data_IF_629643395790
#
_entry.id   IF_629643395790
#
_cell.length_a   1.000
_cell.length_b   1.000
_cell.length_c   1.000
_cell.angle_alpha   90.00
_cell.angle_beta   90.00
_cell.angle_gamma   90.00
#
_symmetry.space_group_name_H-M   'P 1'
#
loop_
_entity.id
_entity.type
_entity.pdbx_description
1 polymer ?
#
# COMPACT_ATOMS: atom_id res chain seq x y z
N UNK A 1 -7.89 -3.84 -73.03
CA UNK A 1 -7.50 -5.06 -72.22
C UNK A 1 -7.23 -4.68 -70.62
N UNK A 2 -8.08 -4.09 -70.17
CA UNK A 2 -8.06 -3.83 -68.31
C UNK A 2 -8.21 -4.36 -67.82
N UNK A 3 -6.93 -4.35 -66.91
CA UNK A 3 -7.59 -5.61 -65.34
C UNK A 3 -7.00 -4.27 -64.19
N UNK A 4 -7.71 -3.97 -63.82
CA UNK A 4 -7.87 -3.20 -62.76
C UNK A 4 -7.59 -4.24 -61.46
N UNK A 5 -6.24 -4.09 -60.97
CA UNK A 5 -5.57 -5.35 -59.79
C UNK A 5 -6.18 -4.15 -58.97
N UNK A 6 -7.28 -4.81 -58.14
CA UNK A 6 -7.94 -4.54 -56.85
C UNK A 6 -6.48 -4.61 -55.62
N UNK A 7 -6.28 -3.01 -55.01
CA UNK A 7 -4.97 -3.59 -54.32
C UNK A 7 -6.00 -3.68 -53.24
N UNK A 8 -6.46 -4.75 -52.22
CA UNK A 8 -6.78 -5.14 -50.87
C UNK A 8 -5.80 -4.86 -49.95
N UNK A 9 -5.72 -3.83 -49.95
CA UNK A 9 -4.62 -3.09 -48.57
C UNK A 9 -5.63 -3.94 -46.96
N UNK A 10 -5.52 -5.19 -46.47
CA UNK A 10 -6.22 -5.00 -45.22
C UNK A 10 -5.43 -4.61 -44.19
N UNK A 11 -6.35 -3.30 -43.91
CA UNK A 11 -5.42 -2.99 -42.41
C UNK A 11 -6.16 -3.44 -41.55
N UNK A 12 -5.19 -4.56 -41.53
CA UNK A 12 -5.57 -5.29 -40.14
C UNK A 12 -4.27 -4.41 -39.00
N UNK A 13 -5.24 -3.59 -38.47
CA UNK A 13 -5.16 -2.82 -37.40
C UNK A 13 -5.10 -3.77 -36.35
N UNK A 14 -3.65 -4.83 -36.27
CA UNK A 14 -2.97 -5.55 -35.13
C UNK A 14 -2.87 -4.36 -34.29
N UNK A 15 -3.35 -4.72 -33.22
CA UNK A 15 -3.45 -3.92 -31.63
C UNK A 15 -2.08 -3.95 -31.63
N UNK A 16 -0.99 -2.79 -31.45
CA UNK A 16 0.06 -2.44 -31.14
C UNK A 16 0.65 -2.86 -29.61
N UNK A 17 -0.21 -3.73 -28.81
CA UNK A 17 0.22 -4.52 -27.84
C UNK A 17 0.65 -5.53 -28.15
N UNK A 18 1.87 -6.28 -27.64
CA UNK A 18 2.62 -7.22 -27.86
C UNK A 18 1.57 -8.55 -27.22
N UNK A 19 1.73 -9.99 -27.98
CA UNK A 19 0.94 -10.77 -27.25
C UNK A 19 1.88 -11.07 -25.91
N UNK A 20 1.07 -11.67 -24.64
CA UNK A 20 2.08 -11.86 -23.73
C UNK A 20 2.89 -13.02 -24.16
N UNK A 21 3.79 -13.39 -23.32
CA UNK A 21 4.90 -14.70 -23.26
C UNK A 21 4.27 -16.02 -23.76
N UNK A 22 4.68 -16.74 -24.50
CA UNK A 22 4.11 -18.07 -24.88
C UNK A 22 3.80 -18.86 -23.50
N UNK A 23 2.75 -19.36 -23.25
CA UNK A 23 2.35 -20.31 -21.89
C UNK A 23 1.94 -19.72 -20.81
N UNK A 24 2.60 -18.57 -20.87
CA UNK A 24 2.13 -17.77 -19.63
C UNK A 24 0.38 -17.82 -19.07
N UNK A 25 -0.40 -17.95 -20.50
CA UNK A 25 -2.00 -17.42 -19.78
C UNK A 25 -2.00 -19.53 -19.58
N UNK A 26 -1.63 -19.94 -20.00
CA UNK A 26 -1.64 -21.80 -19.33
C UNK A 26 -0.86 -21.87 -17.97
N UNK A 27 0.46 -21.37 -17.24
CA UNK A 27 0.65 -21.22 -16.03
C UNK A 27 0.03 -20.58 -15.06
N UNK A 28 -0.45 -19.66 -16.11
CA UNK A 28 -1.81 -18.78 -14.79
C UNK A 28 -2.62 -19.47 -14.53
N UNK A 29 -3.26 -20.30 -15.49
CA UNK A 29 -4.61 -21.13 -15.13
C UNK A 29 -3.91 -22.38 -14.18
N UNK A 30 -2.89 -23.15 -14.25
CA UNK A 30 -2.33 -24.17 -13.30
C UNK A 30 -2.20 -23.64 -12.37
N UNK A 31 -1.36 -22.85 -12.14
CA UNK A 31 -1.28 -21.59 -10.87
C UNK A 31 -2.32 -21.37 -10.30
N UNK A 32 -3.62 -21.10 -10.51
CA UNK A 32 -4.55 -20.58 -9.82
C UNK A 32 -5.41 -22.17 -9.80
N UNK A 33 -5.18 -23.13 -10.16
CA UNK A 33 -5.98 -24.80 -10.17
C UNK A 33 -5.12 -24.98 -8.50
N UNK A 34 -3.60 -25.20 -9.26
CA UNK A 34 -2.73 -25.71 -7.83
C UNK A 34 -3.14 -24.66 -6.58
N UNK A 35 -3.66 -23.22 -6.48
CA UNK A 35 -3.55 -22.88 -5.40
C UNK A 35 -5.31 -23.12 -4.70
N UNK A 36 -5.88 -23.68 -5.77
CA UNK A 36 -7.73 -23.50 -5.37
C UNK A 36 -7.55 -25.51 -4.45
N UNK A 37 -6.72 -25.66 -5.00
CA UNK A 37 -6.45 -27.27 -4.03
C UNK A 37 -6.14 -27.55 -2.65
N UNK A 38 -5.25 -25.63 -2.26
CA UNK A 38 -4.76 -25.94 -1.17
C UNK A 38 -5.53 -25.59 0.21
N UNK A 39 -5.19 -26.57 1.03
CA UNK A 39 -6.63 -26.41 2.77
C UNK A 39 -6.90 -24.68 2.97
N UNK A 40 -7.53 -24.07 3.16
CA UNK A 40 -7.91 -22.54 3.69
C UNK A 40 -7.79 -21.54 2.17
N UNK A 41 -7.91 -22.17 1.13
CA UNK A 41 -8.55 -21.09 -0.19
C UNK A 41 -9.72 -21.40 -0.17
N UNK A 42 -10.44 -20.32 -0.38
CA UNK A 42 -12.00 -20.27 -0.86
C UNK A 42 -12.16 -19.81 -2.29
N UNK A 43 -10.81 -18.99 -2.89
CA UNK A 43 -11.41 -19.44 -4.14
C UNK A 43 -9.48 -18.78 -4.63
N UNK A 44 -9.11 -18.75 -5.99
CA UNK A 44 -7.98 -18.41 -6.75
C UNK A 44 -8.15 -18.15 -7.65
N UNK A 45 -7.67 -16.76 -8.15
CA UNK A 45 -8.04 -16.43 -9.50
C UNK A 45 -6.21 -16.06 -10.22
N UNK A 46 -5.92 -16.37 -11.46
CA UNK A 46 -4.84 -15.77 -12.15
C UNK A 46 -5.44 -15.27 -13.49
N UNK A 47 -4.76 -14.05 -13.68
CA UNK A 47 -4.83 -13.60 -14.95
C UNK A 47 -2.94 -12.81 -15.20
N UNK A 48 -2.90 -12.43 -16.31
CA UNK A 48 -1.77 -12.36 -16.80
C UNK A 48 -1.88 -10.20 -17.63
N UNK A 49 -1.11 -9.79 -16.99
CA UNK A 49 -0.89 -8.77 -17.70
C UNK A 49 0.46 -7.94 -17.96
N UNK A 50 0.27 -6.61 -18.93
CA UNK A 50 1.01 -6.21 -19.32
C UNK A 50 1.41 -5.41 -18.52
N UNK A 51 3.01 -4.61 -17.89
CA UNK A 51 3.28 -4.16 -17.12
C UNK A 51 2.99 -2.48 -17.87
N UNK A 52 2.57 -1.48 -17.40
CA UNK A 52 2.38 -0.09 -18.63
C UNK A 52 3.58 0.15 -18.72
N UNK A 53 3.23 0.36 -20.64
CA UNK A 53 4.35 0.35 -21.62
C UNK A 53 5.56 1.34 -21.21
N UNK A 54 4.47 2.62 -20.53
CA UNK A 54 5.35 3.94 -20.01
C UNK A 54 6.65 3.69 -19.10
N UNK A 55 5.88 2.57 -18.49
CA UNK A 55 7.07 2.34 -17.19
C UNK A 55 8.59 1.39 -17.53
N UNK A 56 7.66 -0.04 -18.02
CA UNK A 56 8.45 -0.82 -18.65
C UNK A 56 8.23 -1.56 -19.88
N UNK A 57 8.33 -1.50 -21.18
CA UNK A 57 7.76 -1.97 -22.11
C UNK A 57 8.05 -2.91 -22.21
N UNK A 58 6.94 -4.18 -22.86
CA UNK A 58 7.30 -6.03 -22.79
C UNK A 58 7.59 -6.65 -21.33
N UNK A 59 7.32 -5.94 -20.28
CA UNK A 59 7.39 -6.90 -18.99
C UNK A 59 6.14 -7.04 -19.05
N UNK A 60 5.79 -8.61 -18.11
CA UNK A 60 4.43 -8.85 -18.30
C UNK A 60 4.71 -9.70 -16.66
N UNK A 61 3.67 -10.14 -16.26
CA UNK A 61 3.29 -10.31 -14.96
C UNK A 61 1.56 -11.57 -14.58
N UNK A 62 1.84 -11.81 -13.68
CA UNK A 62 0.74 -13.26 -13.49
C UNK A 62 0.55 -12.29 -12.04
N UNK A 63 -1.10 -12.12 -12.27
CA UNK A 63 -1.73 -11.20 -11.24
C UNK A 63 -2.31 -12.20 -10.53
N UNK A 64 -1.95 -12.91 -8.88
CA UNK A 64 -2.75 -13.75 -8.21
C UNK A 64 -3.65 -13.33 -7.76
N UNK A 65 -5.18 -13.56 -7.48
CA UNK A 65 -5.78 -13.30 -6.15
C UNK A 65 -6.35 -14.54 -5.42
N UNK A 66 -6.09 -14.64 -4.45
CA UNK A 66 -5.86 -15.61 -3.52
C UNK A 66 -6.95 -15.33 -2.19
N UNK A 67 -8.35 -15.73 -1.75
CA UNK A 67 -9.34 -15.41 -0.81
C UNK A 67 -9.50 -16.49 -0.17
N UNK A 68 -8.70 -16.29 1.07
CA UNK A 68 -8.94 -17.62 2.45
C UNK A 68 -10.22 -17.64 2.80
N UNK A 69 -10.02 -18.86 3.25
CA UNK A 69 -11.47 -19.33 4.05
C UNK A 69 -11.96 -19.08 5.12
N UNK A 70 -11.04 -18.33 6.26
CA UNK A 70 -11.41 -17.85 7.51
C UNK A 70 -9.79 -16.98 7.49
N UNK A 71 -10.38 -16.00 8.72
CA UNK A 71 -9.63 -15.36 9.18
C UNK A 71 -8.35 -16.10 9.69
N UNK A 72 -8.54 -16.95 10.26
CA UNK A 72 -7.19 -18.13 10.62
C UNK A 72 -6.19 -18.65 9.73
N UNK A 73 -6.57 -18.84 8.67
CA UNK A 73 -5.75 -18.97 7.62
C UNK A 73 -4.36 -18.40 7.50
N UNK A 74 -4.47 -17.46 7.78
CA UNK A 74 -2.98 -16.26 7.84
C UNK A 74 -2.00 -16.82 8.34
N UNK A 75 -2.19 -17.87 9.41
CA UNK A 75 -1.16 -18.86 9.79
C UNK A 75 -0.12 -19.60 8.55
N UNK A 76 -1.32 -20.47 8.47
CA UNK A 76 -1.01 -21.45 7.18
C UNK A 76 -0.76 -21.14 6.17
N UNK A 77 -1.73 -20.39 5.43
CA UNK A 77 -1.70 -20.20 4.13
C UNK A 77 -0.24 -19.09 3.04
N UNK A 78 0.01 -18.75 3.90
CA UNK A 78 1.29 -17.27 3.21
C UNK A 78 1.94 -18.83 3.63
N UNK A 79 2.56 -19.85 4.20
CA UNK A 79 3.61 -21.22 4.08
C UNK A 79 3.23 -21.65 3.43
N UNK A 80 2.24 -22.47 2.79
CA UNK A 80 1.57 -23.09 1.79
C UNK A 80 1.67 -22.66 0.15
N UNK A 81 1.51 -21.67 0.12
CA UNK A 81 2.03 -20.67 -1.31
C UNK A 81 2.71 -20.41 -1.69
N UNK A 82 4.03 -19.76 -0.78
CA UNK A 82 5.52 -20.14 -0.81
C UNK A 82 5.57 -21.42 -2.05
N UNK A 83 5.71 -21.80 -1.68
CA UNK A 83 6.46 -23.14 -2.66
C UNK A 83 5.69 -22.70 -4.10
N UNK A 84 4.55 -22.61 -4.21
CA UNK A 84 3.85 -22.29 -5.39
C UNK A 84 4.39 -21.31 -6.62
N UNK A 85 4.22 -20.37 -5.88
CA UNK A 85 4.72 -18.77 -5.95
C UNK A 85 6.28 -19.16 -6.56
N UNK A 86 7.21 -19.75 -5.63
CA UNK A 86 8.77 -19.49 -6.38
C UNK A 86 8.65 -20.88 -7.62
N UNK A 87 7.89 -21.39 -7.49
CA UNK A 87 8.48 -22.65 -8.66
C UNK A 87 7.77 -21.93 -10.04
N UNK A 88 6.92 -21.18 -9.86
CA UNK A 88 6.30 -20.10 -11.22
C UNK A 88 7.56 -18.98 -11.28
N UNK A 89 7.73 -18.51 -10.40
CA UNK A 89 8.94 -17.88 -10.23
C UNK A 89 10.22 -18.43 -11.03
N UNK A 90 10.33 -19.63 -10.45
CA UNK A 90 11.72 -20.54 -11.03
C UNK A 90 11.65 -20.59 -13.04
N UNK A 91 10.27 -21.23 -13.46
CA UNK A 91 9.88 -21.37 -14.77
C UNK A 91 9.82 -19.39 -15.81
N UNK A 92 10.18 -18.35 -14.91
CA UNK A 92 10.35 -16.96 -15.66
C UNK A 92 9.17 -16.35 -15.66
N UNK A 93 8.32 -16.47 -14.68
CA UNK A 93 7.05 -15.89 -14.23
C UNK A 93 6.90 -15.12 -12.89
N UNK A 94 6.46 -13.64 -13.54
CA UNK A 94 6.38 -12.81 -12.48
C UNK A 94 5.61 -12.41 -11.61
N UNK A 95 5.06 -12.90 -10.50
CA UNK A 95 3.63 -13.31 -9.75
C UNK A 95 3.50 -11.82 -9.13
N UNK A 96 2.50 -11.02 -9.03
CA UNK A 96 2.40 -10.18 -8.08
C UNK A 96 1.01 -11.03 -7.49
N UNK A 97 0.93 -11.17 -6.23
CA UNK A 97 0.06 -11.64 -5.14
C UNK A 97 -0.94 -10.87 -4.43
N UNK A 98 -2.17 -10.73 -4.13
CA UNK A 98 -3.05 -10.23 -3.95
C UNK A 98 -3.78 -11.71 -2.60
N UNK A 99 -3.32 -11.47 -1.48
CA UNK A 99 -4.18 -13.06 -0.47
C UNK A 99 -4.29 -12.21 0.46
N UNK A 100 -6.09 -12.43 0.23
CA UNK A 100 -7.13 -12.07 0.95
C UNK A 100 -7.38 -12.61 2.39
N UNK A 101 -8.03 -12.53 3.20
CA UNK A 101 -8.21 -12.94 4.46
C UNK A 101 -9.31 -12.81 5.15
N UNK A 102 -10.60 -12.75 5.55
CA UNK A 102 -11.80 -11.93 6.01
C UNK A 102 -11.45 -11.90 7.46
N UNK A 103 -12.21 -10.60 7.74
CA UNK A 103 -12.23 -10.06 8.89
C UNK A 103 -13.26 -11.18 9.96
N UNK A 104 -12.87 -10.84 11.34
CA UNK A 104 -14.32 -11.67 12.22
C UNK A 104 -14.33 -10.55 13.28
N UNK A 105 -15.05 -11.35 14.11
CA UNK A 105 -15.16 -10.59 15.95
C UNK A 105 -13.72 -10.10 16.05
N UNK A 106 -13.54 -8.71 16.45
CA UNK A 106 -12.09 -8.11 17.14
C UNK A 106 -10.69 -8.33 16.35
N UNK A 107 -11.18 -8.72 14.46
CA UNK A 107 -10.34 -9.03 13.85
C UNK A 107 -10.19 -8.23 12.11
N UNK A 108 -9.84 -7.10 11.79
CA UNK A 108 -9.78 -6.32 10.55
C UNK A 108 -9.51 -7.68 9.54
N UNK A 109 -9.61 -7.34 8.14
CA UNK A 109 -9.87 -7.99 6.68
C UNK A 109 -8.23 -7.34 6.58
N UNK A 110 -8.29 -8.58 5.85
CA UNK A 110 -6.57 -8.35 5.56
C UNK A 110 -5.99 -8.39 3.99
N UNK A 111 -4.89 -7.90 3.54
CA UNK A 111 -5.03 -8.29 2.31
C UNK A 111 -3.01 -8.33 2.62
N UNK A 112 -2.22 -9.44 1.82
CA UNK A 112 -0.64 -9.92 1.66
C UNK A 112 -0.63 -10.07 0.64
N UNK A 113 0.48 -8.90 0.03
CA UNK A 113 1.06 -9.12 -1.50
C UNK A 113 2.55 -9.62 -1.35
N UNK A 114 3.12 -8.92 -0.54
CA UNK A 114 4.85 -9.44 -0.46
C UNK A 114 4.48 -10.93 0.97
N UNK A 115 4.84 -11.97 0.96
CA UNK A 115 4.81 -12.75 1.98
C UNK A 115 6.26 -13.04 2.61
N UNK A 116 6.44 -12.10 3.60
CA UNK A 116 7.59 -12.59 4.75
C UNK A 116 7.13 -13.02 5.60
N UNK A 117 7.53 -13.80 6.41
CA UNK A 117 7.70 -14.25 7.66
C UNK A 117 7.29 -12.80 8.54
N UNK A 118 8.18 -12.10 8.70
CA UNK A 118 7.72 -10.82 9.26
C UNK A 118 6.36 -10.05 9.26
N UNK A 119 6.73 -10.03 7.49
CA UNK A 119 5.26 -8.88 6.91
C UNK A 119 4.11 -10.02 7.54
N UNK A 120 3.71 -10.98 7.55
CA UNK A 120 2.55 -11.80 8.12
C UNK A 120 2.62 -11.59 9.60
N UNK A 121 3.41 -11.99 10.32
CA UNK A 121 3.36 -11.27 11.97
C UNK A 121 2.80 -9.91 12.01
N UNK A 122 3.86 -8.94 11.57
CA UNK A 122 3.30 -7.47 11.53
C UNK A 122 1.45 -7.69 11.11
N UNK A 123 1.40 -8.07 10.05
CA UNK A 123 -0.04 -8.24 9.53
C UNK A 123 -0.88 -8.65 10.52
N UNK A 124 -0.63 -9.79 11.24
CA UNK A 124 -1.42 -10.85 12.48
C UNK A 124 -1.51 -9.38 13.77
N UNK A 125 -0.56 -9.37 13.94
CA UNK A 125 -0.37 -8.15 15.58
C UNK A 125 -1.39 -6.70 15.02
N UNK A 126 -1.05 -6.10 13.98
CA UNK A 126 -2.29 -4.70 13.29
C UNK A 126 -3.51 -5.23 13.23
N UNK A 127 -3.70 -5.94 12.49
CA UNK A 127 -4.99 -7.15 12.53
C UNK A 127 -6.36 -6.91 13.51
N UNK A 128 -5.04 -7.22 14.52
CA UNK A 128 -5.40 -7.72 15.87
C UNK A 128 -5.76 -6.59 16.62
N UNK A 129 -5.50 -5.14 16.19
CA UNK A 129 -5.57 -3.57 16.99
C UNK A 129 -7.23 -3.30 16.61
N UNK A 130 -8.28 -3.08 17.92
CA UNK A 130 -9.30 -3.08 17.74
C UNK A 130 -9.81 -1.77 16.97
N UNK A 131 -9.30 -0.65 16.60
CA UNK A 131 -9.41 0.31 16.22
C UNK A 131 -8.80 0.63 15.01
N UNK A 132 -8.34 -0.84 14.23
CA UNK A 132 -8.05 -0.99 12.66
C UNK A 132 -9.26 -1.50 11.83
N UNK A 133 -10.03 -0.92 10.92
CA UNK A 133 -10.31 -1.58 10.30
C UNK A 133 -10.18 -2.17 9.10
N UNK A 134 -8.77 -2.26 8.40
CA UNK A 134 -8.47 -3.25 7.29
C UNK A 134 -7.20 -2.84 7.51
N UNK A 135 -6.18 -3.74 6.95
CA UNK A 135 -4.97 -3.82 6.59
C UNK A 135 -4.72 -4.01 4.90
N UNK A 136 -4.14 -3.72 4.31
CA UNK A 136 -3.54 -4.10 3.22
C UNK A 136 -1.61 -3.84 2.83
N UNK A 137 -1.42 -4.90 2.31
CA UNK A 137 -0.10 -5.19 1.88
C UNK A 137 -0.10 -5.34 0.52
N UNK A 138 0.99 -4.41 0.26
CA UNK A 138 2.02 -4.06 -1.74
C UNK A 138 1.78 -5.06 -2.11
N UNK A 139 1.93 -5.30 -3.45
CA UNK A 139 2.01 -6.78 -3.85
C UNK A 139 3.92 -6.60 -4.37
N UNK A 140 4.37 -5.84 -4.33
CA UNK A 140 6.06 -5.40 -4.43
C UNK A 140 6.89 -4.93 -3.31
N UNK A 141 6.29 -4.53 -2.35
CA UNK A 141 7.41 -4.03 -1.15
C UNK A 141 6.85 -4.70 0.65
N UNK A 142 7.80 -5.01 1.26
CA UNK A 142 7.03 -5.58 2.64
C UNK A 142 6.35 -3.84 3.24
N UNK A 143 5.57 -3.37 2.62
CA UNK A 143 4.81 -2.07 3.08
C UNK A 143 3.19 -2.67 3.10
N UNK A 144 3.04 -1.72 4.80
CA UNK A 144 1.89 -2.31 4.65
C UNK A 144 0.76 -1.06 5.41
N UNK A 145 -0.55 -0.93 5.29
CA UNK A 145 -1.69 0.01 5.18
C UNK A 145 -2.46 -0.11 6.28
N UNK A 146 -2.74 0.64 6.69
CA UNK A 146 -4.39 -0.01 8.08
C UNK A 146 -4.66 1.63 8.03
N UNK A 147 -6.34 0.78 7.22
CA UNK A 147 -7.40 1.77 7.67
C UNK A 147 -7.69 1.96 9.47
N UNK A 148 -8.06 3.41 9.72
CA UNK A 148 -8.05 3.82 11.12
C UNK A 148 -9.78 3.85 11.32
N UNK A 149 -10.18 3.48 12.63
CA UNK A 149 -11.51 3.95 12.83
C UNK A 149 -11.49 5.67 13.04
N UNK A 150 -12.80 6.68 12.65
CA UNK A 150 -12.60 7.33 12.36
C UNK A 150 -12.22 8.67 14.13
N UNK A 151 -12.53 7.70 15.25
CA UNK A 151 -12.21 8.20 16.16
C UNK A 151 -10.95 7.78 16.96
N UNK A 152 -10.59 7.46 15.95
CA UNK A 152 -8.92 6.93 16.53
C UNK A 152 -8.09 8.09 16.57
N UNK A 153 -7.19 8.36 17.65
CA UNK A 153 -6.08 9.62 17.46
C UNK A 153 -4.71 8.95 17.23
N UNK A 154 -4.19 9.70 16.35
CA UNK A 154 -2.64 8.98 16.10
C UNK A 154 -2.05 8.91 17.01
N UNK A 155 -1.96 9.53 18.41
CA UNK A 155 -1.13 9.96 19.45
C UNK A 155 -1.54 8.33 20.06
N UNK A 156 -2.70 7.49 20.17
CA UNK A 156 -3.42 6.37 20.94
C UNK A 156 -2.90 5.82 20.18
N UNK A 157 -2.77 5.35 18.70
CA UNK A 157 -2.31 4.23 18.31
C UNK A 157 -0.47 3.94 18.02
N UNK A 158 -0.12 5.08 17.92
CA UNK A 158 1.72 4.89 18.21
C UNK A 158 2.51 3.82 18.79
N UNK A 159 1.98 3.60 19.47
CA UNK A 159 2.63 2.49 20.23
C UNK A 159 2.34 1.16 20.30
N UNK A 160 1.11 0.83 20.01
CA UNK A 160 0.83 -0.73 19.65
C UNK A 160 0.78 -0.79 18.08
N UNK A 161 1.36 0.37 17.26
CA UNK A 161 2.01 0.31 15.82
C UNK A 161 3.09 -0.12 15.91
N UNK A 162 3.80 0.55 17.04
CA UNK A 162 5.38 0.21 16.97
C UNK A 162 5.55 -1.36 17.35
N UNK A 163 4.85 -1.72 18.57
CA UNK A 163 4.82 -2.94 18.64
C UNK A 163 4.51 -4.25 17.73
N UNK A 164 3.64 -3.91 17.12
CA UNK A 164 3.66 -4.88 15.77
C UNK A 164 4.61 -4.69 14.77
N UNK A 165 5.20 -3.58 14.35
CA UNK A 165 6.66 -3.86 13.79
C UNK A 165 7.96 -4.49 14.20
N UNK A 166 7.70 -4.32 15.90
CA UNK A 166 8.47 -5.41 16.81
C UNK A 166 8.04 -6.54 16.43
N UNK A 167 7.12 -7.40 16.51
CA UNK A 167 7.03 -8.42 16.54
C UNK A 167 7.31 -9.00 14.60
N UNK A 168 7.48 -8.12 13.51
CA UNK A 168 7.58 -8.65 12.15
C UNK A 168 9.14 -8.39 12.32
N UNK A 169 10.38 -7.93 13.75
CA UNK A 169 11.26 -8.56 13.69
C UNK A 169 12.06 -7.59 12.30
N UNK A 170 11.59 -6.27 12.05
CA UNK A 170 12.47 -5.48 11.36
C UNK A 170 11.75 -5.30 9.91
N UNK A 171 11.10 -6.47 9.38
CA UNK A 171 11.23 -6.95 7.72
C UNK A 171 10.00 -5.85 7.14
N UNK A 172 9.26 -5.46 7.69
CA UNK A 172 8.49 -4.69 7.37
C UNK A 172 8.93 -2.72 7.90
N UNK A 173 9.65 -2.09 7.55
CA UNK A 173 10.05 -1.06 7.90
C UNK A 173 9.46 0.20 8.80
N UNK A 174 7.96 0.47 7.33
CA UNK A 174 7.05 1.04 8.85
C UNK A 174 5.56 0.82 7.91
N UNK A 175 4.46 1.25 8.86
CA UNK A 175 2.75 0.95 8.19
C UNK A 175 2.81 2.20 8.13
N UNK A 176 1.86 2.71 7.29
CA UNK A 176 0.71 3.76 6.62
C UNK A 176 -0.22 3.39 7.40
N UNK A 177 -0.66 4.00 8.19
CA UNK A 177 -2.14 4.71 9.28
C UNK A 177 -3.08 5.35 8.61
N UNK A 178 -4.14 5.46 7.91
CA UNK A 178 -5.05 6.28 7.47
C UNK A 178 -6.47 6.30 7.97
N UNK A 179 -6.76 7.61 7.79
CA UNK A 179 -8.15 7.94 8.82
C UNK A 179 -9.04 8.60 6.90
N UNK A 180 -10.34 7.55 6.46
CA UNK A 180 -10.79 8.26 5.48
C UNK A 180 -11.72 8.71 6.24
N UNK A 181 -12.03 10.38 5.75
CA UNK A 181 -12.76 11.14 5.28
C UNK A 181 -14.02 10.62 4.37
N UNK A 182 -15.86 11.50 4.30
CA UNK A 182 -16.62 10.46 3.46
C UNK A 182 -16.45 10.59 1.91
N UNK A 183 -15.32 11.21 1.07
CA UNK A 183 -14.74 11.33 0.07
C UNK A 183 -13.39 10.71 -0.63
N UNK A 184 -12.34 10.86 0.60
CA UNK A 184 -11.01 10.56 0.23
C UNK A 184 -9.81 10.53 1.41
N UNK A 185 -8.79 9.33 1.60
CA UNK A 185 -8.31 9.63 3.17
C UNK A 185 -7.82 11.51 2.65
N UNK A 186 -8.14 11.60 4.09
CA UNK A 186 -7.69 12.83 4.64
C UNK A 186 -6.55 13.33 5.36
N UNK A 187 -6.29 12.13 6.48
CA UNK A 187 -4.75 11.95 6.97
C UNK A 187 -4.16 10.40 6.78
N UNK A 188 -2.92 10.41 6.25
CA UNK A 188 -2.05 9.16 6.10
C UNK A 188 -0.79 9.69 6.86
N UNK A 189 -0.34 8.80 7.31
CA UNK A 189 0.59 8.94 8.15
C UNK A 189 2.07 7.17 8.26
N UNK A 190 3.10 7.70 7.60
CA UNK A 190 4.00 6.62 8.32
C UNK A 190 4.73 6.37 9.49
N UNK A 191 3.87 5.12 10.08
CA UNK A 191 4.53 5.17 11.46
C UNK A 191 5.71 4.16 11.07
N UNK A 192 6.98 4.21 11.59
CA UNK A 192 8.34 3.18 11.91
C UNK A 192 8.65 3.15 13.34
N UNK A 193 9.68 2.51 13.66
CA UNK A 193 9.86 2.55 14.96
C UNK A 193 10.54 3.33 15.71
N UNK A 194 10.49 4.61 15.08
CA UNK A 194 11.31 6.05 15.50
C UNK A 194 10.08 7.14 15.15
N UNK A 195 9.80 7.36 13.63
CA UNK A 195 9.25 8.00 13.46
C UNK A 195 7.40 8.02 13.22
N UNK A 196 6.46 8.93 13.30
CA UNK A 196 7.06 10.23 13.89
C UNK A 196 7.31 10.11 15.29
N UNK A 197 7.98 11.31 15.89
CA UNK A 197 7.83 11.72 17.62
C UNK A 197 6.62 11.66 18.05
N UNK A 198 6.21 11.77 19.27
CA UNK A 198 5.52 11.63 20.02
C UNK A 198 4.58 13.53 20.00
N UNK A 199 5.60 14.21 20.13
CA UNK A 199 5.40 15.83 19.86
C UNK A 199 5.00 15.95 18.30
N UNK A 200 5.54 15.51 17.25
CA UNK A 200 4.99 14.97 15.73
C UNK A 200 3.86 14.49 15.94
N UNK A 201 3.60 13.33 15.93
CA UNK A 201 2.06 12.69 16.38
C UNK A 201 1.36 14.24 16.58
N UNK A 202 1.67 14.62 18.25
CA UNK A 202 0.49 15.54 18.31
C UNK A 202 0.17 16.86 17.60
N UNK A 203 1.13 17.41 16.62
CA UNK A 203 0.92 18.25 15.36
C UNK A 203 0.44 18.12 14.35
N UNK A 204 0.84 16.76 14.12
CA UNK A 204 -0.43 16.40 13.13
C UNK A 204 -1.80 15.72 13.13
N UNK A 205 -1.83 15.29 14.10
CA UNK A 205 -2.72 14.99 14.90
C UNK A 205 -4.02 16.53 14.68
N UNK A 206 -3.34 17.45 15.57
CA UNK A 206 -3.93 18.95 15.62
C UNK A 206 -4.34 19.31 14.32
N UNK A 207 -3.02 18.96 13.04
CA UNK A 207 -3.59 19.55 11.60
C UNK A 207 -4.58 18.27 10.73
N UNK A 208 -4.77 17.56 11.55
CA UNK A 208 -5.55 16.68 10.54
C UNK A 208 -7.10 16.91 11.48
N UNK A 209 -7.23 17.56 12.30
CA UNK A 209 -8.62 18.06 12.88
C UNK A 209 -8.93 19.57 12.38
N UNK A 210 -8.08 20.22 11.65
CA UNK A 210 -8.53 21.42 11.05
C UNK A 210 -9.30 21.32 9.95
N UNK A 211 -10.55 22.16 10.26
CA UNK A 211 -11.59 22.11 8.84
C UNK A 211 -11.05 22.56 7.66
N UNK A 212 -9.97 23.36 7.54
CA UNK A 212 -9.67 23.52 6.08
C UNK A 212 -8.64 22.74 5.60
N UNK A 213 -8.18 21.69 6.47
CA UNK A 213 -7.48 20.38 5.72
C UNK A 213 -8.18 19.39 5.27
N UNK A 214 -7.70 19.77 3.67
CA UNK A 214 -8.54 19.15 2.75
C UNK A 214 -7.18 17.70 3.01
N UNK A 215 -6.19 17.32 2.47
CA UNK A 215 -5.44 16.11 2.85
C UNK A 215 -4.25 16.88 3.64
N UNK A 216 -3.78 15.61 4.41
CA UNK A 216 -2.22 15.35 5.12
C UNK A 216 -1.80 13.89 4.92
N UNK A 217 -0.27 14.01 4.64
CA UNK A 217 0.31 13.01 4.53
C UNK A 217 2.09 13.17 5.17
N UNK A 218 2.45 12.20 6.17
CA UNK A 218 3.70 12.66 6.57
C UNK A 218 4.26 11.27 6.45
N UNK A 219 5.54 10.87 6.11
CA UNK A 219 6.14 10.03 6.09
C UNK A 219 7.58 10.03 6.21
N UNK A 220 8.19 8.92 6.79
CA UNK A 220 9.68 8.65 6.57
C UNK A 220 10.03 7.01 5.73
N UNK A 221 10.84 7.12 4.25
CA UNK A 221 11.18 6.29 3.79
C UNK A 221 12.50 5.93 4.04
N UNK A 222 13.00 4.69 4.31
CA UNK A 222 14.37 4.37 4.94
C UNK A 222 15.43 4.75 4.40
N UNK A 223 15.18 5.42 2.98
CA UNK A 223 16.21 6.20 2.17
C UNK A 223 16.08 7.57 1.98
N UNK A 224 15.06 7.93 2.39
CA UNK A 224 15.02 9.36 2.13
C UNK A 224 14.45 9.85 3.16
N UNK A 225 14.40 11.38 3.63
CA UNK A 225 14.01 12.24 4.47
C UNK A 225 12.71 12.47 4.81
N UNK A 226 12.11 12.72 5.78
CA UNK A 226 11.30 12.70 6.63
C UNK A 226 10.49 13.76 5.40
N UNK A 227 8.91 13.75 4.96
CA UNK A 227 8.43 14.39 4.66
C UNK A 227 6.90 14.43 4.95
N UNK A 228 6.81 15.70 4.92
CA UNK A 228 5.46 16.25 5.29
C UNK A 228 4.56 17.00 4.20
N UNK A 229 3.14 16.92 3.68
CA UNK A 229 2.56 17.53 3.03
C UNK A 229 1.07 17.65 3.85
N UNK A 230 1.00 19.12 3.39
CA UNK A 230 -0.68 19.27 3.54
C UNK A 230 -1.27 20.19 3.00
N UNK A 231 -2.38 20.18 2.34
CA UNK A 231 -3.27 20.94 1.74
C UNK A 231 -4.42 21.54 2.21
N UNK A 232 -4.33 22.75 2.11
CA UNK A 232 -5.25 23.73 3.16
C UNK A 232 -6.53 24.38 2.30
N UNK A 233 -7.61 24.44 2.39
CA UNK A 233 -8.42 25.39 1.54
C UNK A 233 -8.72 26.64 2.27
N UNK A 234 -7.92 27.25 3.24
CA UNK A 234 -7.39 28.66 4.03
C UNK A 234 -6.01 29.14 3.85
N UNK A 235 -5.91 30.24 3.07
CA UNK A 235 -4.58 30.67 3.28
C UNK A 235 -4.05 31.09 4.32
N UNK A 236 -5.19 31.69 5.32
CA UNK A 236 -4.59 31.58 6.67
C UNK A 236 -4.02 30.83 7.54
N UNK A 237 -4.32 29.25 7.29
CA UNK A 237 -4.44 28.41 8.51
C UNK A 237 -2.81 28.00 7.44
N UNK A 238 -2.32 27.95 6.38
CA UNK A 238 -1.07 27.65 6.52
C UNK A 238 -0.33 28.16 7.10
N UNK A 239 0.19 29.03 7.68
CA UNK A 239 1.22 29.95 8.50
C UNK A 239 1.23 29.07 9.92
N UNK A 240 -0.42 28.92 10.58
CA UNK A 240 -0.58 28.42 11.81
C UNK A 240 -0.26 26.50 11.62
N UNK A 241 -0.53 26.13 10.59
CA UNK A 241 0.42 24.42 10.20
C UNK A 241 1.48 24.39 10.47
N UNK A 242 2.55 25.90 9.65
CA UNK A 242 4.02 25.87 9.71
C UNK A 242 4.29 26.10 10.72
N UNK A 243 4.26 26.74 11.67
CA UNK A 243 4.18 27.14 13.17
C UNK A 243 4.12 25.87 14.18
N UNK A 244 3.09 25.11 14.02
CA UNK A 244 2.82 23.76 14.64
C UNK A 244 3.87 23.15 14.40
N UNK A 245 4.37 22.54 13.54
CA UNK A 245 5.16 21.96 12.73
C UNK A 245 6.51 22.32 13.53
N UNK A 246 6.70 23.62 13.23
CA UNK A 246 8.11 24.32 13.84
C UNK A 246 8.01 23.99 15.41
N UNK A 247 6.96 23.77 15.83
CA UNK A 247 7.29 23.97 17.45
C UNK A 247 7.51 22.29 17.73
N UNK A 248 7.09 21.13 17.49
CA UNK A 248 7.16 19.65 17.39
C UNK A 248 8.65 19.31 17.66
N UNK A 249 9.46 20.26 17.04
CA UNK A 249 10.53 19.79 16.67
C UNK A 249 11.66 20.31 17.82
N UNK A 250 11.47 21.40 19.16
CA UNK A 250 12.02 21.67 20.07
C UNK A 250 12.11 20.81 21.28
N UNK A 251 11.50 19.85 21.03
CA UNK A 251 11.79 18.95 21.84
C UNK A 251 12.16 17.14 21.17
N UNK A 252 13.52 17.04 21.89
CA UNK A 252 13.68 15.08 21.57
C UNK A 252 14.01 14.65 20.13
N UNK A 253 15.19 15.17 19.12
CA UNK A 253 15.79 14.69 17.76
C UNK A 253 14.80 14.01 16.78
N UNK A 254 15.34 13.72 15.67
CA UNK A 254 16.21 14.96 14.76
C UNK A 254 15.18 15.72 13.58
N UNK A 255 15.72 16.72 13.77
CA UNK A 255 14.86 17.84 12.60
C UNK A 255 15.85 17.57 11.66
N UNK A 256 15.23 17.48 10.38
CA UNK A 256 15.39 17.62 9.04
C UNK A 256 13.92 17.33 8.09
N UNK A 257 12.84 16.89 8.80
CA UNK A 257 11.62 16.77 7.72
C UNK A 257 11.80 17.75 7.14
N UNK A 258 11.12 17.60 5.69
CA UNK A 258 10.52 18.51 4.85
C UNK A 258 9.45 18.85 5.23
N UNK A 259 8.90 20.08 5.13
CA UNK A 259 7.53 20.25 5.15
C UNK A 259 6.76 21.05 3.67
N UNK A 260 5.77 20.76 3.23
CA UNK A 260 5.14 21.37 2.06
C UNK A 260 3.59 21.58 2.28
N UNK A 261 3.44 22.80 2.30
CA UNK A 261 2.07 23.16 2.35
C UNK A 261 1.24 23.97 1.47
N UNK A 262 0.37 23.72 0.81
CA UNK A 262 -0.92 24.01 -0.26
C UNK A 262 -1.69 24.71 0.19
N UNK A 263 -1.97 26.14 -0.26
CA UNK A 263 -3.26 26.98 -0.15
C UNK A 263 -3.96 26.98 -1.14
N UNK A 264 -5.43 27.66 -1.14
CA UNK A 264 -5.72 28.03 -1.90
C UNK A 264 -5.11 29.24 -3.30
N UNK A 265 -5.63 28.98 -4.59
CA UNK A 265 -4.99 30.38 -5.83
C UNK A 265 -3.43 29.74 -5.89
N UNK A 266 -2.48 28.43 -5.16
CA UNK A 266 -1.87 28.15 -5.99
C UNK A 266 -0.75 28.75 -4.67
N UNK A 267 -0.84 29.62 -3.61
CA UNK A 267 -0.15 29.70 -2.47
C UNK A 267 0.91 28.14 -2.17
N UNK A 268 1.93 28.25 -1.70
CA UNK A 268 2.85 27.40 -1.40
C UNK A 268 3.69 27.75 -0.36
N UNK A 269 4.06 27.43 0.58
CA UNK A 269 4.78 27.24 1.47
C UNK A 269 5.73 26.08 2.06
N UNK A 270 7.04 25.74 2.08
CA UNK A 270 7.87 24.83 2.07
C UNK A 270 8.70 25.42 2.79
N UNK A 271 9.48 24.30 4.38
CA UNK A 271 10.68 24.64 5.62
C UNK A 271 11.15 23.41 5.26
N UNK A 272 11.73 23.05 6.83
CA UNK A 272 12.20 22.34 7.27
C UNK A 272 12.04 22.56 8.89
N UNK A 273 11.81 21.24 9.52
CA UNK A 273 11.41 21.19 10.93
C UNK A 273 12.84 20.25 11.69
#
# INVERSE_FOLDING_TARGET
>A
MTWLTLAALTLAACSFRPDPPQGSLQAAADLADSVEELRGVQSAEAAVYDVDRKDKPGEWYIQLIVDADSPSDITSLPVALTPLIKDAQRHGHTIRLALRFPGGPGIAPTSLGAISGGSVRTAIALRSIPEVLSVDGTSYAPSLHASMAPSTTLTTILPAVRGTLSEGGGDVPWVTVAWTGEVTTRVSVGISSAWPSEELAIALENIGRMSSLSYLYAMQRADSMPFITADLTKSADITVVADLLREATKSGIPAEAHFSLNGPNGEHLTGTI
#
